data_IF_195140217413
#
_entry.id   IF_195140217413
#
_cell.length_a   1.000
_cell.length_b   1.000
_cell.length_c   1.000
_cell.angle_alpha   90.00
_cell.angle_beta   90.00
_cell.angle_gamma   90.00
#
_symmetry.space_group_name_H-M   'P 1'
#
loop_
_entity.id
_entity.type
_entity.pdbx_description
1 polymer ?
#
# COMPACT_ATOMS: atom_id res chain seq x y z
N UNK A 1 26.74 -9.63 -5.11
CA UNK A 1 25.95 -9.15 -5.06
C UNK A 1 24.93 -8.77 -4.49
N UNK A 2 25.40 -8.44 -4.74
CA UNK A 2 24.66 -8.01 -4.93
C UNK A 2 23.17 -8.48 -4.04
N UNK A 3 22.67 -8.77 -4.60
CA UNK A 3 22.00 -8.74 -4.01
C UNK A 3 21.80 -8.77 -2.38
N UNK A 4 23.26 -8.88 -1.84
CA UNK A 4 23.44 -8.95 -0.66
C UNK A 4 22.82 -7.73 0.34
N UNK A 5 23.05 -6.45 -0.37
CA UNK A 5 22.43 -5.58 0.52
C UNK A 5 20.68 -5.65 0.55
N UNK A 6 19.96 -6.00 -0.63
CA UNK A 6 18.53 -6.31 -0.85
C UNK A 6 18.10 -7.33 0.34
N UNK A 7 18.95 -8.03 1.14
CA UNK A 7 18.34 -8.96 2.24
C UNK A 7 18.07 -8.38 3.41
N UNK A 8 19.10 -7.73 3.75
CA UNK A 8 19.05 -6.01 4.69
C UNK A 8 18.12 -5.47 4.67
N UNK A 9 17.87 -4.92 3.91
CA UNK A 9 17.22 -3.79 3.39
C UNK A 9 15.35 -4.24 3.72
N UNK A 10 15.04 -5.15 3.21
CA UNK A 10 13.58 -5.59 3.74
C UNK A 10 12.96 -5.56 5.02
N UNK A 11 13.62 -6.06 5.76
CA UNK A 11 13.10 -5.96 7.34
C UNK A 11 12.85 -5.03 7.78
N UNK A 12 13.35 -3.80 6.98
CA UNK A 12 13.20 -2.51 7.86
C UNK A 12 12.38 -1.27 6.69
N UNK A 13 12.01 -2.13 5.73
CA UNK A 13 10.70 -1.11 5.28
C UNK A 13 9.62 -1.76 4.60
N UNK A 14 8.84 -0.95 5.79
CA UNK A 14 7.49 -1.27 6.23
C UNK A 14 5.96 -0.76 4.91
N UNK A 15 7.03 0.30 4.25
CA UNK A 15 6.18 0.91 3.21
C UNK A 15 7.07 0.47 1.47
N UNK A 16 6.37 0.21 0.67
CA UNK A 16 6.93 0.29 -0.65
C UNK A 16 5.97 1.04 -1.37
N UNK A 17 6.31 1.96 -2.35
CA UNK A 17 5.63 2.88 -2.90
C UNK A 17 5.86 2.51 -4.18
N UNK A 18 4.59 1.95 -5.72
CA UNK A 18 5.00 1.97 -6.64
C UNK A 18 4.63 3.57 -7.16
N UNK A 19 5.52 4.50 -8.01
CA UNK A 19 5.01 5.96 -8.14
C UNK A 19 5.01 5.51 -10.16
N UNK A 20 4.34 7.39 -10.63
CA UNK A 20 4.32 6.79 -11.90
C UNK A 20 2.64 7.56 -11.88
N UNK A 21 2.70 8.40 -12.82
CA UNK A 21 1.48 9.25 -13.57
C UNK A 21 0.36 8.22 -13.63
N UNK A 22 -1.07 8.82 -13.49
CA UNK A 22 -1.89 8.01 -14.09
C UNK A 22 -1.74 7.30 -15.63
N UNK A 23 -2.07 6.17 -15.82
CA UNK A 23 -1.73 5.47 -17.15
C UNK A 23 -0.47 4.47 -17.09
N UNK A 24 0.03 4.72 -16.30
CA UNK A 24 1.56 4.02 -16.45
C UNK A 24 1.42 2.76 -15.64
N UNK A 25 0.05 2.44 -15.76
CA UNK A 25 0.48 0.89 -15.34
C UNK A 25 0.44 0.16 -13.63
N UNK A 26 0.44 1.28 -12.74
CA UNK A 26 0.77 1.11 -11.53
C UNK A 26 -0.22 -0.19 -10.69
N UNK A 27 -1.62 -0.39 -11.11
CA UNK A 27 -1.85 -1.26 -10.92
C UNK A 27 -2.06 -2.96 -11.16
N UNK A 28 -1.26 -3.09 -12.45
CA UNK A 28 -0.83 -3.56 -12.87
C UNK A 28 0.59 -5.07 -11.93
N UNK A 29 1.39 -3.60 -11.32
CA UNK A 29 1.96 -4.09 -10.80
C UNK A 29 1.99 -4.63 -8.97
N UNK A 30 0.76 -3.89 -8.67
CA UNK A 30 0.30 -4.14 -7.22
C UNK A 30 -0.28 -5.79 -7.45
N UNK A 31 -0.90 -5.60 -8.42
CA UNK A 31 -1.63 -6.97 -9.04
C UNK A 31 -0.67 -8.12 -9.02
N UNK A 32 -0.01 -8.00 -10.07
CA UNK A 32 0.91 -8.63 -10.08
C UNK A 32 1.80 -9.36 -8.45
N UNK A 33 2.23 -8.00 -7.96
CA UNK A 33 3.14 -8.58 -6.58
C UNK A 33 2.27 -9.19 -5.76
N UNK A 34 0.79 -8.43 -5.18
CA UNK A 34 0.13 -9.15 -4.34
C UNK A 34 -0.53 -11.29 -4.74
N UNK A 35 -0.21 -11.06 -5.92
CA UNK A 35 -0.54 -12.45 -6.38
C UNK A 35 0.58 -13.36 -6.61
N UNK A 36 1.59 -12.88 -6.15
CA UNK A 36 2.83 -13.94 -5.72
C UNK A 36 2.64 -13.73 -4.59
N UNK A 37 2.66 -12.67 -3.72
CA UNK A 37 3.42 -12.86 -2.14
C UNK A 37 2.35 -13.66 -1.38
N UNK A 38 1.31 -13.53 -2.44
CA UNK A 38 -0.49 -14.81 -1.23
C UNK A 38 0.32 -15.79 -1.25
N UNK A 39 1.20 -16.57 -2.42
CA UNK A 39 2.22 -17.90 -2.35
C UNK A 39 2.82 -18.38 -1.61
N UNK A 40 3.86 -16.98 -0.76
CA UNK A 40 4.80 -17.30 0.16
C UNK A 40 4.39 -16.78 1.40
N UNK A 41 3.35 -15.53 1.73
CA UNK A 41 3.14 -15.53 2.91
C UNK A 41 2.07 -16.27 3.82
N UNK A 42 2.33 -16.55 5.08
CA UNK A 42 1.51 -17.71 6.11
C UNK A 42 0.26 -16.47 6.40
N UNK A 43 0.30 -15.63 6.55
CA UNK A 43 -0.98 -14.92 7.11
C UNK A 43 -2.00 -14.43 6.10
N UNK A 44 -2.27 -13.13 6.35
CA UNK A 44 -3.60 -12.14 5.76
C UNK A 44 -3.17 -11.36 5.15
N UNK A 45 -3.85 -11.38 3.40
CA UNK A 45 -3.35 -10.04 3.02
C UNK A 45 -4.70 -9.51 2.52
N UNK A 46 -4.48 -7.88 2.59
CA UNK A 46 -6.05 -7.13 2.30
C UNK A 46 -5.40 -6.17 1.09
N UNK A 47 -6.53 -6.29 0.18
CA UNK A 47 -6.08 -5.00 -1.03
C UNK A 47 -7.34 -4.15 -0.55
N UNK A 48 -7.12 -2.60 -0.76
CA UNK A 48 -7.71 -1.67 -0.68
C UNK A 48 -7.72 -0.98 -1.71
N UNK A 49 -9.01 -0.27 -2.18
CA UNK A 49 -9.20 -0.07 -3.93
C UNK A 49 -10.19 0.78 -3.60
N UNK A 50 -10.04 1.53 -4.61
CA UNK A 50 -11.51 2.59 -4.90
C UNK A 50 -13.10 2.11 -5.19
N UNK A 51 -12.74 1.08 -6.31
CA UNK A 51 -13.99 0.33 -6.70
C UNK A 51 -13.42 -0.99 -6.69
N UNK A 52 -14.39 -2.09 -6.76
CA UNK A 52 -14.20 -3.43 -7.23
C UNK A 52 -14.09 -3.90 -8.58
N UNK A 53 -13.47 -3.26 -9.23
CA UNK A 53 -13.94 -3.89 -10.35
C UNK A 53 -12.53 -4.47 -10.98
N UNK A 54 -11.17 -4.62 -10.19
CA UNK A 54 -10.33 -5.67 -10.33
C UNK A 54 -10.62 -7.12 -9.47
N UNK A 55 -11.94 -7.09 -8.92
CA UNK A 55 -11.69 -8.25 -7.68
C UNK A 55 -11.17 -9.83 -8.38
N UNK A 56 -11.87 -9.83 -9.68
CA UNK A 56 -11.58 -11.21 -10.11
C UNK A 56 -9.95 -11.13 -10.78
N UNK A 57 -9.22 -10.52 -10.82
CA UNK A 57 -8.02 -10.39 -11.13
C UNK A 57 -6.71 -10.35 -9.58
N UNK A 58 -7.43 -10.76 -8.63
CA UNK A 58 -7.16 -10.73 -7.21
C UNK A 58 -7.24 -12.49 -7.23
N UNK A 59 -5.84 -13.08 -6.90
CA UNK A 59 -6.28 -14.20 -6.04
C UNK A 59 -7.01 -14.11 -4.57
N UNK A 60 -7.99 -15.49 -4.87
CA UNK A 60 -9.29 -15.37 -3.87
C UNK A 60 -8.58 -15.56 -2.51
N UNK A 61 -7.64 -15.88 -2.07
CA UNK A 61 -7.88 -15.65 -0.70
C UNK A 61 -6.63 -14.09 -0.44
N UNK A 62 -6.53 -13.19 -1.18
CA UNK A 62 -6.67 -11.83 -0.90
C UNK A 62 -8.29 -10.77 -0.95
N UNK A 63 -8.20 -10.35 0.34
CA UNK A 63 -9.70 -10.09 0.92
C UNK A 63 -9.42 -8.08 0.05
N UNK A 64 -10.24 -8.18 -1.21
CA UNK A 64 -10.68 -7.15 -1.34
C UNK A 64 -11.67 -6.08 -0.67
N UNK A 65 -11.15 -4.90 -0.41
CA UNK A 65 -11.98 -3.89 -0.06
C UNK A 65 -12.23 -2.54 -0.86
N UNK A 66 -13.57 -2.64 -1.16
CA UNK A 66 -14.09 -1.61 -1.95
C UNK A 66 -14.11 -0.27 -0.80
N UNK A 67 -12.88 0.53 -0.68
CA UNK A 67 -13.51 1.92 0.14
C UNK A 67 -14.20 3.06 -0.16
N UNK A 68 -14.70 2.81 -1.39
CA UNK A 68 -16.36 3.69 -2.00
C UNK A 68 -17.56 3.27 -0.43
N UNK A 69 -17.61 2.04 -0.36
CA UNK A 69 -18.44 1.45 0.40
C UNK A 69 -18.91 2.00 1.59
N UNK A 70 -18.02 2.98 2.16
CA UNK A 70 -17.52 3.25 3.94
C UNK A 70 -17.04 4.77 4.08
N UNK A 71 -17.73 5.51 3.48
CA UNK A 71 -17.70 6.86 3.34
C UNK A 71 -16.64 7.53 3.78
N UNK A 72 -15.54 7.28 3.53
CA UNK A 72 -14.05 7.70 4.00
C UNK A 72 -14.20 8.99 3.22
N UNK A 73 -14.13 10.29 4.22
CA UNK A 73 -13.75 11.29 3.51
C UNK A 73 -12.98 12.57 4.30
N UNK A 74 -11.48 11.68 4.82
CA UNK A 74 -10.18 12.78 5.37
C UNK A 74 -9.18 11.62 5.55
N UNK A 75 -8.33 12.37 5.45
CA UNK A 75 -7.09 11.51 5.45
C UNK A 75 -7.51 10.98 7.30
N UNK A 76 -7.39 11.66 8.04
CA UNK A 76 -7.61 10.83 9.39
C UNK A 76 -8.74 10.05 9.17
N UNK A 77 -9.58 9.95 8.66
CA UNK A 77 -10.68 8.80 8.48
C UNK A 77 -9.97 7.73 7.74
N UNK A 78 -9.56 7.81 6.80
CA UNK A 78 -8.54 6.72 6.13
C UNK A 78 -7.43 5.85 6.92
N UNK A 79 -6.99 6.64 8.10
CA UNK A 79 -6.00 6.17 8.66
C UNK A 79 -6.91 5.56 9.97
N UNK A 80 -8.00 5.87 10.31
CA UNK A 80 -8.51 5.17 11.32
C UNK A 80 -9.46 4.02 10.88
N UNK A 81 -9.66 4.05 9.62
CA UNK A 81 -9.99 2.98 9.01
C UNK A 81 -9.09 1.88 8.69
N UNK A 82 -7.87 1.96 8.23
CA UNK A 82 -6.96 1.22 8.59
C UNK A 82 -6.54 0.49 10.15
N UNK A 83 -6.14 1.49 10.78
CA UNK A 83 -6.57 0.75 12.46
C UNK A 83 -7.33 -0.25 12.50
N UNK A 84 -8.71 -0.11 12.23
CA UNK A 84 -9.53 -0.82 12.44
C UNK A 84 -9.44 -1.88 11.41
N UNK A 85 -9.00 -2.24 10.39
CA UNK A 85 -8.35 -3.65 9.81
C UNK A 85 -7.65 -4.17 10.66
N UNK A 86 -6.28 -3.35 11.17
CA UNK A 86 -5.59 -4.02 11.68
C UNK A 86 -6.08 -4.57 13.09
N UNK A 87 -6.58 -3.75 14.31
CA UNK A 87 -7.07 -4.22 15.63
C UNK A 87 -7.98 -5.41 15.14
N UNK A 88 -8.62 -5.58 14.29
CA UNK A 88 -9.57 -7.04 14.26
C UNK A 88 -8.73 -8.43 13.61
N UNK A 89 -7.67 -7.93 13.24
CA UNK A 89 -6.46 -9.95 12.29
C UNK A 89 -5.21 -9.04 12.18
N UNK A 90 -5.24 -10.36 13.56
CA UNK A 90 -3.70 -10.49 14.20
C UNK A 90 -2.93 -10.81 13.55
N UNK A 91 -3.42 -12.10 12.19
CA UNK A 91 -2.67 -12.56 11.10
C UNK A 91 -2.41 -12.08 9.82
N UNK A 92 -2.44 -10.45 10.34
CA UNK A 92 -2.23 -9.26 9.17
C UNK A 92 -0.65 -9.54 8.79
N UNK A 93 -0.29 -9.68 7.24
CA UNK A 93 1.15 -9.23 7.30
C UNK A 93 1.35 -8.40 6.09
N UNK A 94 0.28 -8.13 4.78
CA UNK A 94 0.60 -7.20 4.36
C UNK A 94 -0.76 -6.36 3.81
N UNK A 95 -0.76 -4.91 3.05
CA UNK A 95 -1.80 -4.41 3.00
C UNK A 95 -1.51 -3.58 1.67
N UNK A 96 -1.98 -3.59 0.66
CA UNK A 96 -2.17 -2.79 -0.53
C UNK A 96 -3.08 -2.22 -0.37
N UNK A 97 -2.70 -0.42 -0.92
CA UNK A 97 -3.32 0.65 -1.28
C UNK A 97 -3.21 0.77 -2.07
N UNK A 98 -3.81 0.53 -3.53
CA UNK A 98 -4.27 1.29 -5.14
C UNK A 98 -4.88 2.59 -4.72
N UNK A 99 -4.66 3.01 -5.46
CA UNK A 99 -4.97 4.59 -5.58
C UNK A 99 -4.89 5.09 -4.45
N UNK A 100 -3.85 5.08 -3.79
CA UNK A 100 -3.85 5.45 -2.64
C UNK A 100 -4.07 7.07 -2.65
N UNK A 101 -4.03 8.26 -2.73
CA UNK A 101 -4.12 9.60 -3.07
C UNK A 101 -5.80 9.64 -3.21
N UNK A 102 -6.43 8.58 -3.73
CA UNK A 102 -7.85 8.83 -3.91
C UNK A 102 -8.33 8.20 -2.65
N UNK A 103 -7.97 7.12 -2.20
CA UNK A 103 -8.69 6.30 -1.10
C UNK A 103 -8.36 6.78 0.29
N UNK A 104 -7.40 7.75 0.36
CA UNK A 104 -6.54 8.64 1.41
C UNK A 104 -6.92 9.98 1.47
N UNK A 105 -7.82 10.16 0.67
CA UNK A 105 -8.26 12.11 0.25
C UNK A 105 -7.15 12.58 0.37
N UNK A 106 -6.36 12.73 0.05
CA UNK A 106 -5.17 13.24 -0.10
C UNK A 106 -4.78 13.72 -1.66
N UNK A 107 -5.71 13.65 -2.48
CA UNK A 107 -5.29 14.44 -3.79
C UNK A 107 -4.92 15.55 -3.59
N UNK A 108 -3.90 16.26 -4.09
CA UNK A 108 -3.53 17.56 -4.40
C UNK A 108 -3.08 17.92 -2.31
N UNK A 109 -2.93 17.11 -1.95
CA UNK A 109 -2.43 17.25 -0.22
C UNK A 109 -0.99 16.92 -0.57
N UNK A 110 -0.18 17.30 0.64
CA UNK A 110 0.86 16.75 1.32
C UNK A 110 0.46 15.52 1.86
N UNK A 111 1.36 14.14 1.89
CA UNK A 111 1.46 13.05 2.20
C UNK A 111 2.26 13.04 3.32
N UNK A 112 3.21 13.62 3.57
CA UNK A 112 4.20 13.56 4.24
C UNK A 112 3.88 12.52 5.85
N UNK A 113 2.72 13.45 6.28
CA UNK A 113 2.50 13.33 7.68
C UNK A 113 1.17 11.95 7.96
N UNK A 114 1.33 11.19 6.37
CA UNK A 114 0.39 10.25 6.29
C UNK A 114 1.26 9.35 6.22
N UNK A 115 1.93 9.10 5.73
CA UNK A 115 3.33 8.44 5.12
C UNK A 115 4.00 8.42 6.88
N UNK A 116 4.04 8.56 7.47
CA UNK A 116 4.85 8.66 8.47
C UNK A 116 3.93 8.03 9.48
N UNK A 117 3.08 8.02 9.82
CA UNK A 117 1.67 7.54 10.00
C UNK A 117 1.83 6.07 10.34
N UNK A 118 2.15 5.48 8.51
CA UNK A 118 1.56 4.12 8.13
C UNK A 118 3.09 3.53 8.18
N UNK A 119 3.88 3.76 8.31
CA UNK A 119 5.17 3.70 8.79
C UNK A 119 5.08 3.36 9.90
N UNK A 120 4.94 3.89 11.00
CA UNK A 120 4.49 3.82 12.52
C UNK A 120 3.78 2.23 12.57
N UNK A 121 2.61 2.72 12.22
CA UNK A 121 1.58 1.07 12.16
C UNK A 121 2.08 -0.03 11.54
N UNK A 122 3.31 0.16 10.42
CA UNK A 122 3.71 -1.09 9.57
C UNK A 122 4.69 -1.46 10.64
N UNK A 123 5.98 -0.96 11.48
CA UNK A 123 6.25 -0.88 12.26
C UNK A 123 6.20 -1.94 13.69
N UNK A 124 5.43 -1.19 13.90
CA UNK A 124 4.72 -1.40 15.47
C UNK A 124 3.73 -2.73 14.94
N UNK A 125 2.87 -3.20 14.05
CA UNK A 125 2.13 -4.43 14.29
C UNK A 125 2.97 -5.45 12.70
N UNK A 126 4.16 -5.50 12.60
CA UNK A 126 4.90 -6.03 11.74
C UNK A 126 4.43 -5.82 10.10
N UNK A 127 3.71 -5.32 9.34
CA UNK A 127 2.99 -5.20 8.42
C UNK A 127 3.31 -4.18 7.37
N UNK A 128 3.79 -4.83 6.35
CA UNK A 128 3.84 -4.18 5.12
C UNK A 128 2.98 -3.74 4.26
N UNK A 129 2.90 -2.19 4.20
CA UNK A 129 1.91 -1.55 3.03
C UNK A 129 2.43 -1.39 1.86
N UNK A 130 1.99 -1.48 0.83
CA UNK A 130 2.69 -1.42 -0.64
C UNK A 130 1.26 -0.32 -1.06
N UNK A 131 1.72 0.84 -1.72
CA UNK A 131 1.20 1.75 -2.21
C UNK A 131 0.82 2.16 -3.32
N UNK A 132 -0.02 2.72 -4.40
CA UNK A 132 0.48 2.94 -5.97
C UNK A 132 0.42 4.89 -5.72
N UNK A 133 0.79 5.16 -5.84
CA UNK A 133 0.87 6.79 -6.00
C UNK A 133 0.79 7.18 -7.20
N UNK A 134 -0.12 8.59 -8.21
CA UNK A 134 -0.09 9.18 -9.25
C UNK A 134 0.67 10.14 -9.40
N UNK A 135 1.78 10.26 -8.72
CA UNK A 135 3.17 10.92 -9.27
C UNK A 135 4.46 10.69 -8.96
N UNK A 136 4.53 11.42 -10.43
CA UNK A 136 6.21 10.94 -10.38
C UNK A 136 7.20 10.57 -9.32
N UNK A 137 8.21 9.80 -8.88
CA UNK A 137 9.21 9.61 -7.93
C UNK A 137 9.87 10.71 -7.35
N UNK A 138 9.77 11.81 -8.36
CA UNK A 138 10.83 12.79 -8.29
C UNK A 138 9.95 14.01 -7.23
N UNK A 139 8.16 14.18 -7.42
CA UNK A 139 7.67 15.26 -6.85
C UNK A 139 6.83 14.62 -5.19
N UNK A 140 7.64 13.37 -5.22
CA UNK A 140 7.22 12.90 -3.96
C UNK A 140 7.93 13.36 -2.58
N UNK A 141 7.74 13.86 -1.43
CA UNK A 141 8.15 14.13 -0.53
C UNK A 141 9.65 12.76 0.10
N UNK A 142 10.80 13.95 0.77
CA UNK A 142 11.76 13.35 0.87
C UNK A 142 11.19 11.30 1.93
N UNK A 143 10.46 11.66 2.74
CA UNK A 143 9.88 10.41 3.05
C UNK A 143 9.02 8.81 2.71
N UNK A 144 8.72 9.43 1.42
CA UNK A 144 8.05 8.73 0.23
C UNK A 144 9.15 8.47 -0.49
N UNK A 145 9.86 9.40 -1.28
CA UNK A 145 11.36 9.07 -2.04
C UNK A 145 12.18 7.59 -1.50
N UNK A 146 12.47 7.93 -0.38
CA UNK A 146 12.94 6.79 -0.17
C UNK A 146 12.58 5.06 -0.27
N UNK A 147 11.02 5.26 -0.48
CA UNK A 147 10.16 4.10 -0.26
C UNK A 147 10.32 3.36 -1.63
N UNK A 148 10.64 4.23 -2.30
CA UNK A 148 9.94 3.92 -3.75
C UNK A 148 10.65 2.68 -4.26
N UNK A 149 9.77 1.85 -5.14
CA UNK A 149 10.29 0.10 -5.03
C UNK A 149 10.44 0.21 -6.84
N UNK A 150 9.20 1.00 -7.27
CA UNK A 150 8.88 0.89 -8.70
C UNK A 150 8.61 2.35 -9.13
N UNK A 151 9.64 2.76 -10.22
CA UNK A 151 9.81 4.59 -10.74
C UNK A 151 9.06 4.29 -12.19
N UNK A 152 7.40 4.82 -12.75
CA UNK A 152 7.06 4.51 -13.61
C UNK A 152 7.15 5.53 -14.74
#
# INVERSE_FOLDING_TARGET
MTGVQTCALPIFIMIQIIAGKKGKGKTKHLLDKVNAEVKEVHGNIVYLDKSSKHMYELNNKVRLIDTSEFGLSSSDGFIGFICGIISQDHDLEQMYLDSFLKIAKLEDADITETIDKLDELGEKYNITFVLSISLDADDLPENAKSKVIVSL
#
